data_IF_952366704169
#
_entry.id   IF_952366704169
#
_cell.length_a   1.000
_cell.length_b   1.000
_cell.length_c   1.000
_cell.angle_alpha   90.00
_cell.angle_beta   90.00
_cell.angle_gamma   90.00
#
_symmetry.space_group_name_H-M   'P 1'
#
loop_
_entity.id
_entity.type
_entity.pdbx_description
1 polymer ?
#
# COMPACT_ATOMS: atom_id res chain seq x y z
N UNK A 1 -23.34 7.60 33.62
CA UNK A 1 -23.49 8.65 32.75
C UNK A 1 -24.26 7.96 32.17
N UNK A 2 -25.54 8.52 31.87
CA UNK A 2 -26.71 7.67 31.13
C UNK A 2 -26.17 8.38 29.56
N UNK A 3 -27.37 7.25 28.66
CA UNK A 3 -27.41 7.61 27.10
C UNK A 3 -27.72 8.82 26.77
N UNK A 4 -28.89 9.07 27.33
CA UNK A 4 -29.65 10.53 27.52
C UNK A 4 -28.85 11.62 27.75
N UNK A 5 -28.23 11.78 28.58
CA UNK A 5 -26.77 13.11 28.69
C UNK A 5 -25.88 12.69 27.66
N UNK A 6 -25.28 11.89 26.84
CA UNK A 6 -24.48 11.33 26.18
C UNK A 6 -24.73 12.59 25.13
N UNK A 7 -26.15 11.90 24.57
CA UNK A 7 -27.22 12.65 22.94
C UNK A 7 -26.90 13.80 23.46
N UNK A 8 -27.36 14.77 24.73
CA UNK A 8 -27.27 16.19 24.50
C UNK A 8 -26.28 16.71 24.29
N UNK A 9 -24.89 16.01 24.84
CA UNK A 9 -23.29 16.25 24.96
C UNK A 9 -23.25 16.30 23.09
N UNK A 10 -23.78 15.57 22.52
CA UNK A 10 -23.06 15.35 20.88
C UNK A 10 -24.11 16.31 20.34
N UNK A 11 -25.27 17.04 20.66
CA UNK A 11 -26.05 17.95 19.82
C UNK A 11 -25.65 19.01 20.51
N UNK A 12 -24.47 19.77 21.39
CA UNK A 12 -24.50 20.95 21.64
C UNK A 12 -23.75 21.63 20.57
N UNK A 13 -23.33 23.17 20.47
CA UNK A 13 -23.21 23.33 18.95
C UNK A 13 -21.92 23.02 19.69
N UNK A 14 -20.82 23.33 18.47
CA UNK A 14 -19.42 23.25 18.44
C UNK A 14 -18.89 24.09 20.04
N UNK A 15 -17.89 23.80 20.95
CA UNK A 15 -17.86 24.51 21.90
C UNK A 15 -17.25 26.08 21.53
N UNK A 16 -17.25 27.00 22.15
CA UNK A 16 -16.32 28.02 22.46
C UNK A 16 -14.96 27.83 22.08
N UNK A 17 -14.13 28.22 20.40
CA UNK A 17 -12.90 28.08 20.39
C UNK A 17 -11.64 28.60 21.23
N UNK A 18 -10.96 27.76 21.84
CA UNK A 18 -9.91 28.47 22.41
C UNK A 18 -9.32 29.95 22.10
N UNK A 19 -9.26 30.58 22.95
CA UNK A 19 -8.87 32.49 22.73
C UNK A 19 -7.81 32.50 22.27
N UNK A 20 -7.88 32.64 20.77
CA UNK A 20 -6.50 32.92 20.01
C UNK A 20 -5.74 32.36 19.23
N UNK A 21 -7.30 31.03 18.52
CA UNK A 21 -7.33 30.40 17.42
C UNK A 21 -8.40 30.11 16.23
N UNK A 22 -8.08 31.01 15.23
CA UNK A 22 -9.35 30.12 14.80
C UNK A 22 -9.70 28.72 14.28
N UNK A 23 -10.79 28.31 14.42
CA UNK A 23 -11.13 27.20 14.12
C UNK A 23 -11.02 27.22 12.48
N UNK A 24 -10.14 26.19 11.95
CA UNK A 24 -10.07 25.59 10.66
C UNK A 24 -10.67 24.50 10.24
N UNK A 25 -11.62 24.73 10.36
CA UNK A 25 -13.31 23.61 9.95
C UNK A 25 -13.11 23.31 8.65
N UNK A 26 -12.67 24.10 7.67
CA UNK A 26 -12.85 24.51 5.92
C UNK A 26 -11.52 23.32 5.58
N UNK A 27 -10.28 23.32 5.95
CA UNK A 27 -9.23 22.50 5.52
C UNK A 27 -8.57 22.34 6.60
N UNK A 28 -8.71 20.77 7.31
CA UNK A 28 -7.86 20.61 8.03
C UNK A 28 -6.50 19.90 7.65
N UNK A 29 -5.27 20.13 8.07
CA UNK A 29 -4.14 20.21 7.75
C UNK A 29 -3.71 18.75 7.21
N UNK A 30 -3.90 18.34 5.76
CA UNK A 30 -4.11 17.21 5.74
C UNK A 30 -2.36 16.24 5.01
N UNK A 31 -2.63 15.00 5.93
CA UNK A 31 -0.73 14.62 5.55
C UNK A 31 -1.03 13.64 4.95
N UNK A 32 -1.76 13.58 3.63
CA UNK A 32 -1.62 12.69 2.40
C UNK A 32 0.26 13.07 1.63
N UNK A 33 0.29 13.94 1.34
CA UNK A 33 1.54 14.17 0.96
C UNK A 33 2.41 13.50 1.44
N UNK A 34 2.93 13.27 3.17
CA UNK A 34 3.98 12.52 3.63
C UNK A 34 3.46 11.19 3.69
N UNK A 35 2.37 10.50 3.52
CA UNK A 35 2.29 9.59 3.55
C UNK A 35 2.16 8.90 1.84
N UNK A 36 1.87 9.74 1.02
CA UNK A 36 2.18 9.53 -0.57
C UNK A 36 3.64 9.74 -0.95
N UNK A 37 4.49 10.07 -0.26
CA UNK A 37 6.46 10.05 -0.16
C UNK A 37 6.51 9.02 0.07
N UNK A 38 6.35 8.71 1.75
CA UNK A 38 6.43 7.32 2.17
C UNK A 38 6.18 6.50 1.54
N UNK A 39 5.15 6.16 0.79
CA UNK A 39 4.81 4.79 -0.36
C UNK A 39 6.36 4.89 -1.53
N UNK A 40 6.72 6.09 -1.98
CA UNK A 40 7.52 6.59 -3.07
C UNK A 40 8.86 6.05 -2.64
N UNK A 41 8.88 6.37 -1.73
CA UNK A 41 10.74 5.99 -0.86
C UNK A 41 10.65 4.84 -0.90
N UNK A 42 9.40 4.05 -0.44
CA UNK A 42 9.49 2.65 0.18
C UNK A 42 9.47 1.92 -1.38
N UNK A 43 9.24 2.44 -2.01
CA UNK A 43 8.50 1.43 -4.22
C UNK A 43 10.41 1.62 -4.22
N UNK A 44 10.74 2.66 -3.90
CA UNK A 44 12.32 2.54 -4.80
C UNK A 44 13.31 1.88 -4.03
N UNK A 45 13.33 1.72 -2.42
CA UNK A 45 13.80 0.52 -2.33
C UNK A 45 13.63 -0.89 -2.11
N UNK A 46 12.15 -1.11 -2.52
CA UNK A 46 12.02 -2.43 -2.93
C UNK A 46 12.72 -2.41 -4.51
N UNK A 47 12.61 -1.85 -5.30
CA UNK A 47 13.15 -1.94 -6.38
C UNK A 47 14.22 -2.46 -6.81
N UNK A 48 15.31 -1.51 -5.90
CA UNK A 48 16.70 -1.68 -5.78
C UNK A 48 17.20 -2.90 -5.59
N UNK A 49 16.34 -3.47 -4.25
CA UNK A 49 16.57 -5.19 -3.68
C UNK A 49 15.94 -5.96 -4.80
N UNK A 50 14.73 -6.29 -5.34
CA UNK A 50 14.45 -6.75 -6.53
C UNK A 50 15.48 -6.76 -7.85
N UNK A 51 16.31 -5.57 -8.31
CA UNK A 51 17.06 -5.80 -8.66
C UNK A 51 18.37 -6.36 -8.67
N UNK A 52 19.07 -5.74 -7.53
CA UNK A 52 20.02 -6.96 -6.90
C UNK A 52 19.62 -8.13 -6.76
N UNK A 53 18.80 -8.67 -6.37
CA UNK A 53 18.29 -10.53 -6.49
C UNK A 53 17.81 -10.72 -7.68
N UNK A 54 17.45 -10.39 -9.03
CA UNK A 54 17.47 -10.76 -10.38
C UNK A 54 18.92 -10.81 -11.19
N UNK A 55 19.69 -9.46 -10.60
CA UNK A 55 21.56 -9.72 -10.92
C UNK A 55 21.96 -10.56 -10.40
N UNK A 56 21.99 -10.99 -9.04
CA UNK A 56 22.49 -12.66 -8.67
C UNK A 56 21.80 -13.09 -8.94
N UNK A 57 20.81 -13.71 -8.73
CA UNK A 57 19.88 -14.77 -9.93
C UNK A 57 20.81 -15.10 -11.04
N UNK A 58 20.05 -14.54 -12.17
CA UNK A 58 20.51 -14.55 -13.11
C UNK A 58 22.26 -14.58 -13.89
N UNK A 59 22.89 -13.53 -13.23
CA UNK A 59 24.25 -13.46 -14.01
C UNK A 59 25.35 -14.30 -13.02
N UNK A 60 25.30 -14.41 -11.43
CA UNK A 60 25.67 -15.25 -10.48
C UNK A 60 25.39 -16.74 -10.15
N UNK A 61 24.44 -16.97 -10.31
CA UNK A 61 23.79 -18.52 -10.00
C UNK A 61 23.33 -18.99 -11.33
N UNK A 62 22.84 -18.26 -12.60
CA UNK A 62 22.77 -18.85 -13.58
C UNK A 62 21.47 -20.01 -13.12
N UNK A 63 20.71 -19.84 -12.23
CA UNK A 63 19.44 -20.91 -11.90
C UNK A 63 18.59 -20.02 -11.45
N UNK A 64 17.58 -19.98 -12.62
CA UNK A 64 16.46 -18.94 -12.70
C UNK A 64 15.33 -19.79 -12.43
N UNK A 65 14.37 -20.22 -11.62
CA UNK A 65 12.97 -20.84 -11.03
C UNK A 65 12.19 -20.45 -11.53
N UNK A 66 11.11 -20.90 -12.00
CA UNK A 66 9.89 -20.44 -12.68
C UNK A 66 9.24 -18.62 -11.45
N UNK A 67 9.55 -19.37 -10.22
CA UNK A 67 8.88 -18.69 -9.43
C UNK A 67 10.01 -17.12 -8.95
N UNK A 68 11.23 -17.03 -9.81
CA UNK A 68 11.85 -15.80 -10.17
C UNK A 68 11.03 -14.65 -10.70
N UNK A 69 10.42 -15.62 -11.76
CA UNK A 69 10.13 -15.00 -13.20
C UNK A 69 8.46 -14.46 -12.81
N UNK A 70 7.99 -14.99 -12.06
CA UNK A 70 6.65 -14.47 -11.01
C UNK A 70 6.87 -13.30 -10.37
N UNK A 71 7.84 -12.93 -10.03
CA UNK A 71 8.48 -11.47 -9.18
C UNK A 71 8.31 -10.53 -9.45
N UNK A 72 9.00 -10.81 -11.17
CA UNK A 72 9.80 -9.69 -12.36
C UNK A 72 8.13 -9.46 -12.35
N UNK A 73 7.63 -10.01 -13.08
CA UNK A 73 5.94 -9.81 -13.70
C UNK A 73 5.23 -9.03 -13.02
N UNK A 74 4.73 -9.14 -11.64
CA UNK A 74 4.00 -9.25 -10.58
C UNK A 74 5.10 -7.45 -10.05
N UNK A 75 6.01 -7.34 -10.24
CA UNK A 75 6.70 -6.03 -10.05
C UNK A 75 6.42 -5.32 -11.18
N UNK A 76 6.44 -5.42 -12.38
CA UNK A 76 6.19 -4.68 -13.82
C UNK A 76 5.11 -4.78 -13.92
N UNK A 77 3.97 -5.05 -13.72
CA UNK A 77 2.67 -4.85 -13.31
C UNK A 77 2.66 -3.96 -12.41
N UNK A 78 3.05 -3.45 -11.17
CA UNK A 78 3.29 -2.90 -9.91
C UNK A 78 3.68 -1.52 -10.48
N UNK A 79 4.50 -1.28 -11.24
CA UNK A 79 5.13 -0.08 -12.13
C UNK A 79 3.94 0.24 -13.06
N UNK A 80 3.72 -0.59 -14.06
CA UNK A 80 2.77 -0.06 -15.12
C UNK A 80 1.18 -0.17 -15.17
N UNK A 81 0.47 -0.83 -13.79
CA UNK A 81 -0.27 -0.31 -13.75
C UNK A 81 -1.34 0.87 -12.70
N UNK A 82 -1.53 1.83 -12.70
CA UNK A 82 -1.97 2.71 -12.48
C UNK A 82 -2.42 2.42 -11.32
N UNK A 83 -2.43 3.50 -9.99
CA UNK A 83 -2.71 3.75 -8.41
C UNK A 83 -4.08 2.82 -7.68
N UNK A 84 -4.54 1.76 -8.67
CA UNK A 84 -6.09 1.35 -8.71
C UNK A 84 -5.73 -0.10 -7.40
N UNK A 85 -5.49 0.00 -6.09
CA UNK A 85 -5.42 -0.78 -5.19
C UNK A 85 -6.16 -2.32 -5.58
N UNK A 86 -7.74 -2.08 -6.19
CA UNK A 86 -8.39 -2.94 -6.06
C UNK A 86 -7.91 -4.16 -7.33
N UNK A 87 -6.51 -3.76 -8.11
CA UNK A 87 -6.30 -5.01 -8.96
C UNK A 87 -4.99 -5.45 -8.38
N UNK A 88 -4.26 -4.98 -7.57
CA UNK A 88 -3.46 -5.46 -6.76
C UNK A 88 -4.06 -6.93 -6.33
N UNK A 89 -4.95 -7.15 -5.60
CA UNK A 89 -5.37 -8.46 -5.03
C UNK A 89 -6.12 -9.43 -6.04
N UNK A 90 -6.92 -9.12 -6.82
CA UNK A 90 -6.90 -10.12 -7.79
C UNK A 90 -5.94 -10.51 -8.68
N UNK A 91 -4.79 -10.15 -9.32
CA UNK A 91 -3.88 -10.32 -9.91
C UNK A 91 -2.98 -11.73 -9.04
N UNK A 92 -2.31 -10.36 -8.07
CA UNK A 92 -1.44 -11.47 -7.09
C UNK A 92 -2.77 -12.97 -6.30
N UNK A 93 -3.73 -13.00 -6.47
CA UNK A 93 -4.49 -13.61 -6.43
C UNK A 93 -4.51 -15.15 -7.39
N UNK A 94 -4.57 -13.95 -8.55
CA UNK A 94 -4.58 -15.59 -9.46
C UNK A 94 -2.91 -16.19 -9.93
N UNK A 95 -1.90 -15.17 -9.46
CA UNK A 95 -0.67 -15.89 -9.75
C UNK A 95 -0.31 -16.87 -8.70
N UNK A 96 -0.51 -16.15 -6.92
CA UNK A 96 -0.34 -17.54 -6.20
C UNK A 96 -1.41 -18.74 -6.62
N UNK A 97 -2.58 -18.49 -6.96
CA UNK A 97 -3.73 -20.11 -7.40
C UNK A 97 -2.85 -20.58 -8.61
N UNK A 98 -2.06 -19.43 -9.55
CA UNK A 98 -1.29 -20.46 -10.60
C UNK A 98 -0.02 -21.23 -9.84
N UNK A 99 0.37 -20.54 -9.22
CA UNK A 99 1.73 -21.05 -8.53
C UNK A 99 1.52 -22.60 -7.65
N UNK A 100 0.14 -22.36 -6.75
CA UNK A 100 -0.08 -23.69 -6.36
C UNK A 100 -0.11 -24.58 -7.18
N UNK A 101 -1.04 -24.12 -8.19
CA UNK A 101 -1.10 -25.75 -9.33
C UNK A 101 0.28 -25.89 -10.07
N UNK A 102 0.81 -25.13 -10.59
CA UNK A 102 2.63 -25.70 -10.55
C UNK A 102 3.42 -26.58 -9.96
N UNK A 103 3.03 -26.16 -8.63
CA UNK A 103 4.36 -26.81 -7.85
C UNK A 103 3.27 -28.02 -7.42
N UNK A 104 1.87 -28.35 -6.72
CA UNK A 104 1.59 -29.55 -6.82
C UNK A 104 2.16 -30.93 -7.90
N UNK A 105 2.05 -30.26 -8.92
CA UNK A 105 2.69 -31.43 -10.36
C UNK A 105 4.29 -31.32 -10.54
N UNK A 106 5.19 -31.56 -9.45
CA UNK A 106 5.96 -32.05 -9.77
C UNK A 106 6.76 -32.80 -8.30
#
# INVERSE_FOLDING_TARGET
>A
MSVEQLQKLLHGPAGISPPGVEPNLVNPPNQRISGQAAILVCGIAASITLFMRIYTRVFVIRKTSMSDYSIIVAWVEILFLHPNTRAKLIIVGNLCGLMRRLLVWK
#
